data_IF_020891238372
#
_entry.id   IF_020891238372
#
_cell.length_a   1.000
_cell.length_b   1.000
_cell.length_c   1.000
_cell.angle_alpha   90.00
_cell.angle_beta   90.00
_cell.angle_gamma   90.00
#
_symmetry.space_group_name_H-M   'P 1'
#
loop_
_entity.id
_entity.type
_entity.pdbx_description
1 polymer ?
#
# COMPACT_ATOMS: atom_id res chain seq x y z
N UNK A 1 -55.64 18.94 -25.88
CA UNK A 1 -53.96 19.23 -26.24
C UNK A 1 -53.73 19.00 -24.43
N UNK A 2 -53.28 17.35 -24.21
CA UNK A 2 -53.05 16.89 -22.88
C UNK A 2 -51.70 17.00 -22.68
N UNK A 3 -51.47 17.96 -21.96
CA UNK A 3 -49.56 18.63 -21.22
C UNK A 3 -49.50 17.22 -20.45
N UNK A 4 -48.53 16.47 -21.16
CA UNK A 4 -47.62 15.47 -20.73
C UNK A 4 -46.74 16.07 -19.45
N UNK A 5 -46.62 15.60 -18.10
CA UNK A 5 -45.92 15.93 -17.07
C UNK A 5 -44.37 15.63 -17.56
N UNK A 6 -43.88 16.52 -17.89
CA UNK A 6 -42.22 16.31 -17.66
C UNK A 6 -41.46 16.16 -16.19
N UNK A 7 -41.52 14.95 -16.09
CA UNK A 7 -40.63 14.01 -14.75
C UNK A 7 -39.06 14.31 -15.39
N UNK A 8 -38.57 14.42 -13.38
CA UNK A 8 -37.58 15.23 -13.91
C UNK A 8 -36.74 13.69 -13.94
N UNK A 9 -35.82 13.47 -14.25
CA UNK A 9 -34.63 12.16 -14.25
C UNK A 9 -34.67 11.57 -12.96
N UNK A 10 -35.15 10.13 -12.87
CA UNK A 10 -34.73 10.01 -11.74
C UNK A 10 -33.14 10.12 -11.19
N UNK A 11 -32.46 10.61 -10.43
CA UNK A 11 -31.33 10.20 -9.94
C UNK A 11 -30.89 9.41 -9.37
N UNK A 12 -29.62 8.73 -10.43
CA UNK A 12 -28.79 7.74 -10.06
C UNK A 12 -28.20 7.31 -8.72
N UNK A 13 -28.95 6.79 -7.44
CA UNK A 13 -28.14 6.36 -6.65
C UNK A 13 -27.60 5.07 -6.35
N UNK A 14 -27.31 4.78 -7.68
CA UNK A 14 -26.50 3.20 -7.47
C UNK A 14 -25.21 3.91 -7.48
N UNK A 15 -24.58 4.81 -7.72
CA UNK A 15 -23.40 4.97 -7.34
C UNK A 15 -22.61 4.76 -5.95
N UNK A 16 -22.01 3.43 -5.40
CA UNK A 16 -21.58 3.61 -4.34
C UNK A 16 -20.47 4.73 -3.69
N UNK A 17 -21.07 5.13 -2.67
CA UNK A 17 -20.14 6.22 -1.70
C UNK A 17 -18.57 5.71 -1.87
N UNK A 18 -18.02 6.26 -2.60
CA UNK A 18 -16.69 5.93 -2.09
C UNK A 18 -16.35 6.37 -1.02
N UNK A 19 -15.58 5.58 0.07
CA UNK A 19 -15.34 5.66 0.98
C UNK A 19 -14.18 6.26 1.32
N UNK A 20 -14.22 7.31 2.35
CA UNK A 20 -12.89 8.02 2.02
C UNK A 20 -11.78 7.67 2.51
N UNK A 21 -10.63 7.85 1.92
CA UNK A 21 -9.18 6.94 1.43
C UNK A 21 -8.79 7.14 2.74
N UNK A 22 -8.48 6.31 3.48
CA UNK A 22 -7.13 6.28 4.74
C UNK A 22 -5.59 6.81 4.22
N UNK A 23 -5.27 8.24 4.23
CA UNK A 23 -4.08 8.86 3.83
C UNK A 23 -2.99 9.02 4.68
N UNK A 24 -2.01 8.74 4.80
CA UNK A 24 -1.02 8.99 5.27
C UNK A 24 -0.94 10.28 5.97
N UNK A 25 -0.55 10.45 7.53
CA UNK A 25 -0.39 11.63 8.03
C UNK A 25 0.62 12.45 7.23
N UNK A 26 0.53 14.04 7.52
CA UNK A 26 1.77 14.65 6.28
C UNK A 26 3.14 14.24 7.13
N UNK A 27 3.35 13.96 8.21
CA UNK A 27 4.84 14.28 9.12
C UNK A 27 5.43 13.00 8.55
N UNK A 28 4.42 11.53 8.44
CA UNK A 28 5.14 10.25 7.66
C UNK A 28 5.27 10.08 6.14
N UNK A 29 4.88 11.23 5.37
CA UNK A 29 5.29 11.28 4.40
C UNK A 29 6.63 11.94 3.94
N UNK A 30 7.71 11.14 3.08
CA UNK A 30 8.89 11.01 2.50
C UNK A 30 9.31 12.93 2.34
N UNK A 31 8.42 12.93 1.42
CA UNK A 31 8.82 14.64 0.78
C UNK A 31 8.26 15.73 1.38
N UNK A 32 7.36 15.57 2.61
CA UNK A 32 7.03 16.67 3.52
C UNK A 32 8.62 16.55 4.53
N UNK A 33 9.21 15.19 4.97
CA UNK A 33 10.47 15.19 5.97
C UNK A 33 11.44 15.91 4.67
N UNK A 34 11.75 15.77 3.57
CA UNK A 34 12.57 16.53 2.71
C UNK A 34 12.46 17.77 3.44
N UNK A 35 11.23 18.44 2.41
CA UNK A 35 10.51 19.88 2.43
C UNK A 35 10.92 20.74 3.79
N UNK A 36 10.78 19.45 4.77
CA UNK A 36 11.20 20.22 6.42
C UNK A 36 12.67 21.10 6.59
N UNK A 37 13.61 19.44 6.26
CA UNK A 37 14.78 19.88 6.12
C UNK A 37 14.93 21.02 5.27
N UNK A 38 14.62 21.01 4.30
CA UNK A 38 15.38 22.19 3.31
C UNK A 38 15.04 23.57 4.09
N UNK A 39 13.68 23.79 4.41
CA UNK A 39 13.03 24.70 4.82
C UNK A 39 13.84 25.08 6.03
N UNK A 40 13.80 24.02 6.88
CA UNK A 40 14.97 24.72 8.48
C UNK A 40 15.92 25.20 7.97
N UNK A 41 16.57 24.41 6.96
CA UNK A 41 18.21 25.07 6.34
C UNK A 41 18.05 26.53 5.97
N UNK A 42 16.87 26.45 5.10
CA UNK A 42 16.79 28.17 4.53
C UNK A 42 17.02 29.61 5.63
N UNK A 43 15.82 28.79 6.25
CA UNK A 43 15.57 29.55 7.52
C UNK A 43 17.16 29.92 8.47
N UNK A 44 17.54 28.64 9.14
CA UNK A 44 18.85 28.90 9.33
C UNK A 44 20.06 30.07 8.73
N UNK A 45 20.09 29.61 7.39
CA UNK A 45 20.99 30.97 6.62
C UNK A 45 20.59 32.09 6.74
N UNK A 46 19.01 32.18 6.94
CA UNK A 46 18.62 33.83 6.37
C UNK A 46 18.76 34.70 8.11
N UNK A 47 18.99 33.75 9.15
CA UNK A 47 19.27 34.00 9.96
C UNK A 47 20.99 34.77 10.75
N UNK A 48 21.43 33.64 10.07
CA UNK A 48 22.75 33.92 9.77
C UNK A 48 23.05 35.30 9.31
N UNK A 49 22.44 35.69 8.62
CA UNK A 49 22.58 37.24 7.58
C UNK A 49 21.96 38.36 8.72
N UNK A 50 20.73 38.04 9.24
CA UNK A 50 20.38 39.01 9.89
C UNK A 50 20.76 39.89 11.32
N UNK A 51 22.06 39.31 11.51
CA UNK A 51 22.95 39.68 12.63
C UNK A 51 22.23 40.55 13.65
N UNK A 52 21.50 39.89 14.49
CA UNK A 52 20.58 39.98 15.52
C UNK A 52 21.52 39.46 16.80
N UNK A 53 22.31 40.07 17.77
CA UNK A 53 23.19 39.70 18.31
C UNK A 53 22.38 38.87 19.82
N UNK A 54 21.43 38.60 20.23
CA UNK A 54 20.73 38.09 21.15
C UNK A 54 19.90 37.16 21.29
N UNK A 55 18.70 37.54 20.12
CA UNK A 55 17.57 36.49 19.52
C UNK A 55 18.11 35.44 18.81
N UNK A 56 19.44 35.59 17.72
CA UNK A 56 20.41 35.13 17.23
C UNK A 56 20.49 33.42 17.41
N UNK A 57 21.31 33.49 18.58
CA UNK A 57 22.03 31.89 19.39
C UNK A 57 21.09 31.11 19.86
N UNK A 58 20.09 31.34 20.21
CA UNK A 58 18.90 30.31 21.03
C UNK A 58 18.35 30.14 19.86
N UNK A 59 17.42 31.20 18.54
CA UNK A 59 16.18 30.25 17.92
C UNK A 59 17.00 29.82 16.37
N UNK A 60 18.49 30.33 16.41
CA UNK A 60 19.43 29.40 15.72
C UNK A 60 19.52 27.53 16.39
N UNK A 61 19.94 27.68 17.42
CA UNK A 61 19.86 26.55 18.41
C UNK A 61 18.86 25.57 17.99
N UNK A 62 17.88 25.92 18.70
CA UNK A 62 16.48 25.38 18.41
C UNK A 62 16.11 25.10 17.02
N UNK A 63 16.43 26.12 15.67
CA UNK A 63 16.41 25.49 14.59
C UNK A 63 17.21 24.50 14.54
N UNK A 64 18.44 24.39 14.36
CA UNK A 64 19.25 23.37 14.10
C UNK A 64 18.77 21.78 14.47
N UNK A 65 18.41 22.47 16.22
CA UNK A 65 18.18 21.07 16.73
C UNK A 65 16.63 20.28 16.31
N UNK A 66 15.87 21.26 15.65
CA UNK A 66 14.66 20.86 14.76
C UNK A 66 15.17 20.13 13.37
N UNK A 67 16.17 20.60 12.55
CA UNK A 67 16.73 20.30 11.74
C UNK A 67 17.12 18.98 11.61
N UNK A 68 18.52 18.55 12.13
CA UNK A 68 18.44 17.61 13.15
C UNK A 68 18.15 16.57 13.62
N UNK A 69 16.70 16.91 14.32
CA UNK A 69 15.87 15.59 14.33
C UNK A 69 15.14 15.07 13.54
N UNK A 70 14.72 16.09 12.73
CA UNK A 70 13.69 15.61 11.57
C UNK A 70 14.93 15.05 10.27
N UNK A 71 16.45 15.27 9.86
CA UNK A 71 16.97 14.48 9.30
C UNK A 71 17.40 13.57 10.42
N UNK A 72 17.33 13.30 10.90
CA UNK A 72 17.53 11.71 12.26
C UNK A 72 15.89 10.83 11.85
N UNK A 73 14.76 11.23 11.59
CA UNK A 73 13.61 10.59 11.83
C UNK A 73 13.63 10.56 10.37
N UNK A 74 14.19 11.05 9.25
CA UNK A 74 14.45 10.65 8.02
C UNK A 74 15.44 9.02 7.45
N UNK A 75 16.45 9.56 7.87
CA UNK A 75 17.74 8.56 7.84
C UNK A 75 17.57 7.16 8.90
N UNK A 76 16.96 7.62 9.97
CA UNK A 76 16.97 6.14 10.98
C UNK A 76 16.36 4.72 10.54
N UNK A 77 15.64 5.11 9.88
CA UNK A 77 14.29 3.87 8.89
C UNK A 77 15.49 2.94 7.53
N UNK A 78 16.64 3.81 7.26
CA UNK A 78 17.73 2.96 6.44
C UNK A 78 18.48 2.16 7.14
N UNK A 79 19.29 2.45 8.31
CA UNK A 79 19.97 2.10 9.13
C UNK A 79 19.22 1.01 10.22
N UNK A 80 18.27 1.40 10.96
CA UNK A 80 17.16 0.56 11.57
C UNK A 80 16.18 -0.46 10.50
N UNK A 81 16.28 -1.56 10.62
CA UNK A 81 15.61 -2.20 9.97
C UNK A 81 14.34 -2.59 10.17
N UNK A 82 13.85 -2.07 12.02
CA UNK A 82 13.01 -2.20 12.77
C UNK A 82 12.14 -0.94 12.64
N UNK A 83 12.83 -0.25 12.17
CA UNK A 83 12.23 1.81 11.86
C UNK A 83 11.10 1.46 10.26
N UNK A 84 12.05 0.23 9.79
CA UNK A 84 12.21 0.71 8.27
C UNK A 84 10.56 1.05 7.97
N UNK A 85 9.99 1.68 7.48
CA UNK A 85 8.08 1.63 7.22
C UNK A 85 7.83 0.63 6.02
N UNK A 86 6.60 -0.46 6.49
CA UNK A 86 6.29 -1.87 5.89
C UNK A 86 5.92 -0.85 4.28
N UNK A 87 5.28 0.58 4.33
CA UNK A 87 5.22 0.93 3.28
C UNK A 87 5.92 1.46 1.91
N UNK A 88 7.66 1.59 2.77
CA UNK A 88 8.58 1.95 2.07
C UNK A 88 9.57 0.95 1.23
N UNK A 89 9.51 -0.07 2.17
CA UNK A 89 10.32 -0.90 1.47
C UNK A 89 9.63 -2.45 0.96
N UNK A 90 9.92 -3.44 0.31
CA UNK A 90 9.54 -5.05 0.01
C UNK A 90 9.28 -5.26 1.68
N UNK A 91 8.37 -5.90 1.59
CA UNK A 91 8.48 -6.84 3.12
C UNK A 91 9.45 -7.44 3.54
N UNK A 92 10.05 -6.84 4.74
CA UNK A 92 11.18 -8.16 4.92
C UNK A 92 10.09 -9.28 5.48
N UNK A 93 10.37 -10.30 5.18
CA UNK A 93 9.81 -11.43 5.84
C UNK A 93 10.49 -11.99 7.46
N UNK A 94 10.38 -11.84 8.12
CA UNK A 94 10.80 -11.93 9.35
C UNK A 94 10.23 -13.67 10.24
N UNK A 95 11.02 -14.06 10.65
CA UNK A 95 10.50 -15.55 11.54
C UNK A 95 9.22 -15.20 12.24
N UNK A 96 8.31 -14.33 12.43
CA UNK A 96 7.12 -13.63 13.19
C UNK A 96 6.65 -13.36 11.88
N UNK A 97 6.44 -13.48 10.90
CA UNK A 97 6.01 -13.12 9.81
C UNK A 97 4.87 -14.45 9.53
N UNK A 98 4.19 -14.80 9.51
CA UNK A 98 3.20 -15.89 8.87
C UNK A 98 2.36 -15.74 7.85
N UNK A 99 2.88 -16.40 6.90
CA UNK A 99 2.26 -16.12 5.54
C UNK A 99 1.07 -17.23 5.47
N UNK A 100 -0.13 -16.80 5.07
CA UNK A 100 -1.37 -17.87 5.34
C UNK A 100 -1.74 -17.89 3.39
N UNK A 101 -1.44 -19.33 3.49
CA UNK A 101 -1.65 -20.40 2.13
C UNK A 101 -3.14 -19.39 1.49
N UNK A 102 -3.39 -19.65 0.49
CA UNK A 102 -4.74 -19.29 -0.45
C UNK A 102 -5.93 -20.33 0.24
N UNK A 103 -6.77 -19.98 0.62
CA UNK A 103 -7.84 -20.77 1.18
C UNK A 103 -8.30 -20.90 2.35
N UNK A 104 -7.46 -20.80 3.17
CA UNK A 104 -7.21 -20.61 4.76
C UNK A 104 -8.81 -19.98 5.17
N UNK A 105 -9.91 -20.61 5.57
CA UNK A 105 -10.73 -19.69 5.77
C UNK A 105 -10.24 -18.97 6.99
N UNK A 106 -10.38 -17.74 6.79
CA UNK A 106 -10.29 -16.17 7.77
C UNK A 106 -11.54 -16.79 8.55
N UNK A 107 -11.44 -17.04 9.65
CA UNK A 107 -12.18 -17.19 10.67
C UNK A 107 -12.67 -15.93 11.06
N UNK A 108 -13.01 -15.15 10.62
CA UNK A 108 -13.76 -13.42 10.92
C UNK A 108 -14.44 -14.06 12.46
N UNK A 109 -14.13 -13.39 13.67
CA UNK A 109 -13.42 -13.75 15.12
C UNK A 109 -15.12 -13.16 15.41
N UNK A 110 -16.28 -14.36 15.27
CA UNK A 110 -18.02 -13.99 15.50
C UNK A 110 -19.32 -14.16 14.75
N UNK A 111 -18.48 -14.59 13.53
CA UNK A 111 -19.48 -15.62 12.55
C UNK A 111 -19.62 -17.39 12.31
N UNK A 112 -20.85 -17.57 13.42
CA UNK A 112 -21.22 -18.77 13.63
C UNK A 112 -21.43 -19.85 12.38
N UNK A 113 -21.46 -21.01 12.69
CA UNK A 113 -21.02 -21.97 11.47
C UNK A 113 -22.33 -22.22 10.56
N UNK A 114 -22.49 -21.55 9.49
CA UNK A 114 -23.58 -21.87 8.39
C UNK A 114 -23.22 -22.70 7.28
N UNK A 115 -24.12 -24.04 7.21
CA UNK A 115 -24.03 -25.63 6.47
C UNK A 115 -24.26 -25.06 4.74
N UNK A 116 -22.73 -24.88 4.18
CA UNK A 116 -22.98 -24.48 2.77
C UNK A 116 -22.52 -25.91 2.31
N UNK A 117 -23.76 -26.48 1.77
CA UNK A 117 -23.68 -27.80 0.59
C UNK A 117 -24.25 -26.76 -0.43
N UNK A 118 -23.59 -26.30 -1.10
CA UNK A 118 -24.24 -26.08 -2.30
C UNK A 118 -22.93 -25.39 -3.77
N UNK A 119 -22.63 -26.62 -4.25
CA UNK A 119 -22.05 -26.34 -5.73
C UNK A 119 -22.71 -25.41 -6.38
N UNK A 120 -22.22 -23.91 -6.71
CA UNK A 120 -23.05 -23.18 -7.57
C UNK A 120 -21.54 -22.98 -7.99
N UNK A 121 -21.08 -22.95 -9.13
CA UNK A 121 -20.04 -22.07 -10.26
C UNK A 121 -20.29 -20.96 -10.70
N UNK A 122 -20.53 -20.20 -9.84
CA UNK A 122 -20.77 -18.79 -10.58
C UNK A 122 -19.68 -18.40 -10.47
N UNK A 123 -18.20 -18.60 -10.94
CA UNK A 123 -17.01 -18.18 -11.21
C UNK A 123 -16.94 -16.56 -11.12
N UNK A 124 -17.15 -15.70 -10.08
CA UNK A 124 -16.99 -15.00 -10.05
C UNK A 124 -15.33 -14.51 -10.55
N UNK A 125 -15.02 -13.71 -11.50
CA UNK A 125 -13.54 -13.31 -12.06
C UNK A 125 -12.71 -12.51 -10.72
N UNK A 126 -12.23 -13.40 -9.55
CA UNK A 126 -11.69 -12.78 -8.50
C UNK A 126 -10.28 -12.55 -9.19
N UNK A 127 -10.13 -12.23 -10.68
CA UNK A 127 -8.54 -12.01 -11.28
C UNK A 127 -8.31 -10.50 -11.44
N UNK A 128 -7.34 -10.17 -10.45
CA UNK A 128 -7.38 -8.18 -10.28
C UNK A 128 -6.21 -8.43 -11.56
N UNK A 129 -6.22 -7.24 -12.14
CA UNK A 129 -4.56 -6.89 -13.04
C UNK A 129 -3.98 -6.05 -11.42
N UNK A 130 -3.02 -6.32 -11.78
CA UNK A 130 -1.79 -5.35 -11.02
C UNK A 130 -1.82 -4.49 -11.76
N UNK A 131 -2.00 -3.14 -11.30
CA UNK A 131 -1.38 -2.23 -11.59
C UNK A 131 -0.21 -1.69 -11.04
N UNK A 132 0.79 -0.41 -12.05
CA UNK A 132 1.58 -0.16 -11.91
C UNK A 132 2.53 -1.42 -12.28
N UNK A 133 2.16 -2.36 -12.52
CA UNK A 133 3.36 -3.39 -12.64
C UNK A 133 4.68 -2.88 -13.77
N UNK A 134 4.65 -1.92 -14.96
CA UNK A 134 5.23 -1.65 -15.61
C UNK A 134 6.63 -0.55 -14.91
N UNK A 135 5.81 0.24 -14.05
CA UNK A 135 7.20 0.69 -12.95
C UNK A 135 8.37 -0.65 -12.42
N UNK A 136 7.43 -1.74 -12.17
CA UNK A 136 8.42 -2.63 -11.33
C UNK A 136 8.83 -3.81 -12.34
N UNK A 137 9.00 -3.84 -13.33
CA UNK A 137 9.37 -4.82 -14.29
C UNK A 137 10.80 -5.50 -13.91
N UNK A 138 11.67 -4.47 -13.47
CA UNK A 138 12.68 -5.14 -12.89
C UNK A 138 12.89 -5.38 -11.94
N UNK A 139 12.31 -5.43 -10.74
CA UNK A 139 11.55 -6.63 -9.54
C UNK A 139 11.14 -7.97 -10.12
N UNK A 140 10.06 -7.95 -11.07
CA UNK A 140 9.31 -8.46 -11.40
C UNK A 140 10.60 -9.67 -12.57
N UNK A 141 11.17 -9.12 -13.26
CA UNK A 141 12.07 -9.73 -13.75
C UNK A 141 13.35 -10.74 -12.91
N UNK A 142 13.51 -9.93 -12.09
CA UNK A 142 14.06 -10.20 -10.78
C UNK A 142 14.17 -11.59 -10.22
N UNK A 143 12.59 -11.17 -9.66
CA UNK A 143 11.73 -12.90 -9.38
C UNK A 143 11.52 -14.10 -10.36
N UNK A 144 11.45 -13.98 -11.51
CA UNK A 144 11.19 -14.63 -12.60
C UNK A 144 12.78 -15.30 -13.16
N UNK A 145 13.86 -14.88 -12.81
CA UNK A 145 15.39 -14.92 -12.82
C UNK A 145 15.60 -15.86 -11.93
N UNK A 146 15.23 -15.52 -10.62
CA UNK A 146 15.04 -16.59 -9.37
C UNK A 146 14.40 -17.82 -8.97
N UNK A 147 13.29 -17.46 -9.49
CA UNK A 147 11.98 -18.65 -9.18
C UNK A 147 11.25 -19.42 -9.94
N UNK A 148 11.62 -18.93 -11.35
CA UNK A 148 10.99 -19.59 -12.73
C UNK A 148 9.34 -18.80 -12.66
N UNK A 149 8.57 -19.56 -13.62
CA UNK A 149 7.31 -19.03 -13.98
C UNK A 149 6.41 -19.00 -12.95
N UNK A 150 6.45 -19.86 -11.67
CA UNK A 150 5.65 -20.13 -11.02
C UNK A 150 5.75 -19.46 -9.58
N UNK A 151 4.57 -18.18 -9.74
CA UNK A 151 4.81 -17.42 -7.83
C UNK A 151 3.53 -18.10 -7.39
N UNK A 152 3.99 -17.13 -6.47
CA UNK A 152 2.85 -16.90 -5.05
C UNK A 152 3.36 -15.87 -4.95
N UNK A 153 1.82 -14.61 -4.99
CA UNK A 153 2.10 -13.38 -4.60
C UNK A 153 1.39 -13.46 -2.90
N UNK A 154 1.95 -12.18 -2.45
CA UNK A 154 2.06 -11.83 -0.58
C UNK A 154 1.19 -10.43 -0.66
N UNK A 155 -0.43 -10.30 -0.24
CA UNK A 155 -0.61 -9.15 -0.39
C UNK A 155 -0.33 -8.04 0.85
N UNK A 156 0.05 -7.36 0.90
CA UNK A 156 0.23 -6.49 1.90
C UNK A 156 -0.38 -5.10 1.67
N UNK A 157 -1.13 -4.84 3.06
CA UNK A 157 -1.79 -3.92 3.27
C UNK A 157 -0.78 -2.13 3.81
N UNK A 158 -1.42 -1.48 3.32
CA UNK A 158 -0.72 0.24 4.20
C UNK A 158 0.61 0.17 3.31
N UNK A 159 0.70 -0.09 1.88
CA UNK A 159 1.79 0.11 1.35
C UNK A 159 1.60 1.45 0.74
N UNK A 160 2.69 1.75 -0.06
CA UNK A 160 2.49 3.17 -0.20
C UNK A 160 3.41 3.11 -1.65
N UNK A 161 2.96 4.15 -2.67
CA UNK A 161 3.54 4.44 -4.16
C UNK A 161 4.44 5.41 -3.57
N UNK A 162 5.83 5.68 -3.67
CA UNK A 162 7.01 6.39 -3.50
C UNK A 162 6.47 7.89 -3.38
N UNK A 163 5.62 8.42 -3.82
CA UNK A 163 5.08 9.11 -3.82
C UNK A 163 3.79 9.85 -3.42
N UNK A 164 3.18 8.74 -3.12
CA UNK A 164 1.75 8.39 -2.87
C UNK A 164 1.77 8.92 -1.51
N UNK A 165 0.57 9.65 -0.96
CA UNK A 165 -0.09 9.57 0.09
C UNK A 165 -1.45 8.45 0.31
N UNK A 166 -1.29 7.94 -0.80
CA UNK A 166 -3.20 7.30 -0.64
C UNK A 166 -2.08 5.48 0.08
N UNK A 167 -2.85 5.19 1.40
CA UNK A 167 -2.83 3.35 1.41
C UNK A 167 -3.02 2.94 0.24
N UNK A 168 -2.37 1.82 -0.10
CA UNK A 168 -2.44 0.82 -1.20
C UNK A 168 -2.47 -0.66 -0.88
N UNK A 169 -3.12 -1.51 -1.32
CA UNK A 169 -2.71 -3.10 -1.54
C UNK A 169 -1.45 -2.89 -2.11
N UNK A 170 -0.26 -3.23 -2.05
CA UNK A 170 1.33 -3.91 -2.65
C UNK A 170 0.37 -5.65 -2.90
N UNK A 171 1.12 -5.80 -4.10
CA UNK A 171 1.20 -7.29 -4.87
C UNK A 171 2.65 -7.68 -4.61
N UNK A 172 3.45 -8.42 -3.69
CA UNK A 172 4.71 -8.34 -3.79
C UNK A 172 4.92 -10.05 -3.86
N UNK A 173 5.94 -10.56 -5.49
CA UNK A 173 6.07 -12.00 -5.55
C UNK A 173 6.96 -12.70 -4.37
N UNK A 174 6.69 -13.61 -4.01
CA UNK A 174 7.47 -14.17 -2.83
C UNK A 174 8.66 -15.38 -4.04
N UNK A 175 9.61 -15.29 -3.48
CA UNK A 175 10.23 -16.34 -4.40
C UNK A 175 11.87 -16.56 -3.38
N UNK A 176 11.45 -17.92 -2.60
CA UNK A 176 12.01 -18.41 -1.81
C UNK A 176 11.77 -17.11 -0.35
N UNK A 177 12.89 -16.89 0.82
CA UNK A 177 12.81 -15.77 1.50
C UNK A 177 12.25 -14.46 0.83
N UNK A 178 12.38 -13.93 -0.38
CA UNK A 178 12.57 -12.70 -0.74
C UNK A 178 11.10 -12.33 -1.42
N UNK A 179 10.44 -11.16 -1.10
CA UNK A 179 9.41 -10.18 -1.85
C UNK A 179 9.95 -9.41 -2.81
N UNK A 180 9.31 -9.53 -3.73
CA UNK A 180 9.89 -8.25 -4.81
C UNK A 180 8.47 -7.53 -5.68
N UNK A 181 7.95 -6.90 -5.12
CA UNK A 181 7.05 -5.76 -5.48
C UNK A 181 6.74 -6.23 -7.28
N UNK A 182 5.40 -6.76 -7.59
CA UNK A 182 5.05 -6.71 -8.87
C UNK A 182 4.07 -5.49 -9.33
N UNK A 183 3.58 -4.74 -8.14
CA UNK A 183 2.71 -3.32 -7.96
C UNK A 183 1.72 -3.13 -7.18
N UNK A 184 0.64 -2.97 -7.51
CA UNK A 184 -0.67 -2.50 -6.90
C UNK A 184 -2.03 -3.29 -7.34
N UNK A 185 -3.03 -3.73 -6.30
CA UNK A 185 -4.43 -3.59 -6.50
C UNK A 185 -4.83 -2.67 -7.38
N UNK A 186 -6.02 -2.65 -7.99
CA UNK A 186 -7.10 -1.35 -8.61
C UNK A 186 -7.61 -1.09 -7.75
N UNK A 187 -7.61 0.53 -7.83
CA UNK A 187 -8.35 0.88 -6.87
C UNK A 187 -9.41 1.40 -6.39
N UNK A 188 -10.35 0.36 -6.91
CA UNK A 188 -11.71 0.25 -6.93
C UNK A 188 -11.84 -0.94 -5.98
N UNK A 189 -10.67 -1.95 -6.34
CA UNK A 189 -10.31 -3.46 -5.13
C UNK A 189 -9.93 -3.11 -3.87
N UNK A 190 -8.74 -2.06 -3.97
CA UNK A 190 -7.89 -1.99 -2.91
C UNK A 190 -8.20 -1.64 -1.41
N UNK A 191 -9.61 -0.69 -1.23
CA UNK A 191 -9.79 -0.48 0.41
C UNK A 191 -10.51 -1.46 0.80
N UNK A 192 -11.54 -2.13 -0.02
CA UNK A 192 -12.27 -3.27 0.53
C UNK A 192 -11.24 -4.18 0.73
N UNK A 193 -10.30 -4.94 0.11
CA UNK A 193 -9.30 -5.81 0.33
C UNK A 193 -8.38 -5.51 1.26
N UNK A 194 -7.99 -3.95 1.47
CA UNK A 194 -7.07 -3.83 2.68
C UNK A 194 -7.80 -3.34 3.81
N UNK A 195 -9.23 -3.31 4.08
CA UNK A 195 -9.89 -3.17 5.27
C UNK A 195 -9.93 -4.74 5.76
N UNK A 196 -9.95 -5.92 5.04
CA UNK A 196 -10.09 -7.44 5.66
C UNK A 196 -8.45 -7.36 5.99
N UNK A 197 -7.56 -6.83 5.66
CA UNK A 197 -6.07 -7.58 5.36
C UNK A 197 -5.14 -6.94 6.10
N UNK A 198 -5.66 -5.50 6.93
CA UNK A 198 -5.29 -4.61 8.17
C UNK A 198 -5.23 -5.59 9.66
N UNK A 199 -6.30 -5.92 9.84
CA UNK A 199 -5.93 -7.12 10.90
C UNK A 199 -5.26 -8.00 11.27
N UNK A 200 -5.18 -8.53 9.93
CA UNK A 200 -4.10 -9.63 9.99
C UNK A 200 -2.86 -9.33 9.99
N UNK A 201 -2.23 -8.26 9.23
CA UNK A 201 -0.66 -7.11 8.81
C UNK A 201 -0.90 -6.82 10.43
N UNK A 202 -1.36 -6.50 11.18
CA UNK A 202 -1.29 -5.97 12.65
C UNK A 202 -0.92 -6.54 13.13
N UNK A 203 -1.31 -8.32 12.96
CA UNK A 203 -0.49 -9.22 14.18
C UNK A 203 0.70 -10.27 13.10
N UNK A 204 1.01 -9.73 12.51
CA UNK A 204 2.07 -9.94 11.16
C UNK A 204 1.62 -11.02 10.70
N UNK A 205 0.55 -11.32 9.99
CA UNK A 205 0.53 -12.43 8.81
C UNK A 205 -0.02 -11.88 8.14
N UNK A 206 0.29 -12.88 6.59
CA UNK A 206 -0.20 -11.85 5.63
C UNK A 206 -0.44 -12.81 4.45
N UNK A 207 -1.42 -12.81 3.96
CA UNK A 207 -2.11 -13.65 2.57
C UNK A 207 -1.33 -14.01 1.81
N UNK A 208 -0.88 -15.45 1.02
CA UNK A 208 -0.68 -15.35 -0.04
C UNK A 208 -1.61 -15.70 -1.12
N UNK A 209 -1.34 -15.35 -2.37
CA UNK A 209 -2.58 -15.71 -3.21
C UNK A 209 -1.56 -16.04 -5.26
N UNK A 210 -2.67 -16.96 -5.60
CA UNK A 210 -1.74 -17.29 -6.65
C UNK A 210 -1.78 -16.19 -7.61
N UNK A 211 -0.65 -16.26 -8.66
CA UNK A 211 -0.14 -15.03 -9.53
C UNK A 211 -0.35 -16.15 -10.67
N UNK A 212 -1.03 -15.52 -12.08
CA UNK A 212 -0.67 -15.16 -13.72
C UNK A 212 -0.21 -14.38 -14.07
N UNK A 213 1.43 -14.47 -14.69
CA UNK A 213 1.90 -13.88 -15.65
C UNK A 213 1.70 -13.91 -16.91
N UNK A 214 1.29 -12.84 -17.49
CA UNK A 214 1.61 -13.04 -18.83
C UNK A 214 2.13 -12.08 -19.41
N UNK A 215 2.74 -12.62 -20.74
CA UNK A 215 3.92 -11.51 -21.28
C UNK A 215 3.43 -11.20 -22.60
N UNK A 216 3.26 -9.55 -22.61
CA UNK A 216 2.64 -9.19 -23.91
C UNK A 216 3.77 -7.76 -24.84
N UNK A 217 3.60 -7.76 -25.70
CA UNK A 217 4.01 -6.56 -26.46
C UNK A 217 4.98 -5.34 -25.76
N UNK A 218 4.13 -4.93 -24.43
CA UNK A 218 4.03 -3.78 -24.05
C UNK A 218 5.01 -3.72 -22.34
N UNK A 219 5.54 -5.23 -22.31
CA UNK A 219 5.88 -6.07 -21.09
C UNK A 219 5.17 -6.82 -20.21
N UNK A 220 5.37 -7.23 -19.30
CA UNK A 220 4.30 -8.42 -18.52
C UNK A 220 3.44 -8.07 -17.89
N UNK A 221 1.98 -8.22 -18.24
CA UNK A 221 0.86 -8.18 -16.98
C UNK A 221 1.04 -9.38 -16.08
N UNK A 222 0.64 -8.73 -14.75
CA UNK A 222 0.71 -9.39 -13.61
C UNK A 222 -0.81 -9.45 -13.41
N UNK A 223 -1.35 -10.73 -13.24
CA UNK A 223 -2.89 -10.81 -12.54
C UNK A 223 -2.79 -11.46 -11.05
N UNK A 224 -3.34 -11.24 -10.27
CA UNK A 224 -3.53 -12.27 -9.07
C UNK A 224 -5.04 -12.70 -8.79
N UNK A 225 -5.04 -13.61 -8.18
CA UNK A 225 -6.98 -14.67 -8.03
C UNK A 225 -6.88 -14.05 -6.23
N UNK A 226 -7.90 -13.11 -6.09
CA UNK A 226 -7.89 -12.94 -4.65
C UNK A 226 -8.63 -13.85 -3.78
N UNK A 227 -9.11 -14.52 -5.28
CA UNK A 227 -10.36 -16.04 -4.57
C UNK A 227 -11.27 -15.35 -3.62
N UNK A 228 -12.24 -16.14 -2.87
CA UNK A 228 -12.88 -15.48 -1.74
C UNK A 228 -12.22 -14.73 -0.78
N UNK A 229 -11.34 -13.99 -0.84
CA UNK A 229 -11.15 -12.89 0.53
C UNK A 229 -12.77 -12.23 0.71
N UNK A 230 -13.46 -12.31 -0.31
CA UNK A 230 -14.69 -11.46 0.19
C UNK A 230 -15.73 -12.47 0.78
N UNK A 231 -15.84 -13.08 1.72
CA UNK A 231 -16.52 -13.80 2.82
C UNK A 231 -17.01 -13.20 3.84
N UNK A 232 -17.75 -12.35 4.32
CA UNK A 232 -18.42 -11.75 5.62
C UNK A 232 -18.64 -12.25 6.71
#
# INVERSE_FOLDING_TARGET
MTMSPNLPPARDFSRPRRAPRQKLPLWRWDPFLVAAVLGFSIVAALFQRLDIAVVSPIALTLLLSAAVLAALLEVLPFFVPRLRRDGEGSLALRQETELLPPGHPVAAAGSAPRDSTAHDSTAHDSTLPVVDAQRHQGSIEAALARGGPEFVAVLVPRATAWMGRDYRVAVDLLVGERLYRAGFLPRESDQAIAAQLVPFADRKQYRTVPVGIRTTTKGRVITVDVGPLLAP
#
